data_IF_530071420885
#
_entry.id   IF_530071420885
#
_cell.length_a   1.000
_cell.length_b   1.000
_cell.length_c   1.000
_cell.angle_alpha   90.00
_cell.angle_beta   90.00
_cell.angle_gamma   90.00
#
_symmetry.space_group_name_H-M   'P 1'
#
loop_
_entity.id
_entity.type
_entity.pdbx_description
1 polymer ?
#
# COMPACT_ATOMS: atom_id res chain seq x y z
N UNK A 1 -23.71 -24.60 10.65
CA UNK A 1 -23.01 -24.47 11.57
C UNK A 1 -22.11 -23.34 11.24
N UNK A 2 -22.73 -22.13 12.06
CA UNK A 2 -22.63 -20.88 11.47
C UNK A 2 -21.49 -19.91 12.58
N UNK A 3 -20.33 -20.21 12.07
CA UNK A 3 -19.52 -19.56 13.14
C UNK A 3 -19.48 -18.05 12.93
N UNK A 4 -19.97 -17.53 14.25
CA UNK A 4 -20.25 -16.38 14.60
C UNK A 4 -18.95 -15.18 14.57
N UNK A 5 -17.99 -14.55 13.95
CA UNK A 5 -16.80 -13.73 14.03
C UNK A 5 -17.10 -12.97 15.25
N UNK A 6 -16.38 -13.72 16.30
CA UNK A 6 -15.95 -12.61 17.23
C UNK A 6 -15.47 -11.46 16.77
N UNK A 7 -15.71 -9.96 16.73
CA UNK A 7 -15.24 -8.83 16.46
C UNK A 7 -14.20 -8.35 17.25
N UNK A 8 -12.89 -8.76 17.08
CA UNK A 8 -11.94 -7.97 17.94
C UNK A 8 -11.24 -6.86 16.79
N UNK A 9 -11.65 -5.63 17.27
CA UNK A 9 -10.49 -4.38 16.80
C UNK A 9 -9.32 -4.60 17.39
N UNK A 10 -8.77 -6.09 16.21
CA UNK A 10 -7.22 -6.59 16.22
C UNK A 10 -6.90 -4.86 14.67
N UNK A 11 -5.41 -4.31 15.21
CA UNK A 11 -5.42 -3.58 13.77
C UNK A 11 -6.29 -4.14 12.88
N UNK A 12 -6.31 -3.03 11.31
CA UNK A 12 -6.79 -4.13 10.67
C UNK A 12 -5.32 -4.37 9.65
N UNK A 13 -4.37 -4.94 10.14
CA UNK A 13 -3.39 -5.50 9.45
C UNK A 13 -2.94 -6.60 10.07
N UNK A 14 -2.13 -7.88 8.86
CA UNK A 14 -1.53 -8.43 10.00
C UNK A 14 0.44 -8.47 8.56
N UNK A 15 0.72 -7.99 9.74
CA UNK A 15 2.34 -7.84 9.15
C UNK A 15 3.38 -8.93 10.49
N UNK A 16 4.54 -8.83 10.01
CA UNK A 16 5.79 -9.41 11.07
C UNK A 16 6.34 -8.45 11.97
N UNK A 17 6.35 -7.14 11.70
CA UNK A 17 7.04 -6.82 12.54
C UNK A 17 6.85 -4.58 12.36
N UNK A 18 5.72 -4.07 13.07
CA UNK A 18 5.46 -2.98 12.94
C UNK A 18 6.61 -1.98 13.23
N UNK A 19 7.59 -2.49 13.96
CA UNK A 19 8.91 -1.37 14.98
C UNK A 19 9.51 -0.89 13.36
N UNK A 20 9.42 -1.97 12.18
CA UNK A 20 10.40 -1.75 11.24
C UNK A 20 9.94 -0.48 10.46
N UNK A 21 8.69 0.18 10.71
CA UNK A 21 8.10 1.20 9.70
C UNK A 21 8.70 2.29 9.54
N UNK A 22 9.69 3.05 10.57
CA UNK A 22 10.54 4.26 10.06
C UNK A 22 12.04 3.72 9.11
N UNK A 23 12.08 2.76 9.08
CA UNK A 23 13.00 1.71 8.09
C UNK A 23 12.38 1.34 6.98
N UNK A 24 11.56 1.34 6.68
CA UNK A 24 10.73 1.47 5.58
C UNK A 24 10.28 2.62 4.82
N UNK A 25 9.95 3.45 5.89
CA UNK A 25 9.75 4.71 5.06
C UNK A 25 11.18 5.49 5.12
N UNK A 26 12.59 5.40 5.29
CA UNK A 26 13.44 5.18 4.68
C UNK A 26 13.79 4.72 3.39
N UNK A 27 13.44 3.58 3.58
CA UNK A 27 13.57 3.05 1.61
C UNK A 27 12.62 3.48 0.79
N UNK A 28 11.40 4.01 1.39
CA UNK A 28 10.33 4.58 -0.07
C UNK A 28 10.54 5.11 -0.59
N UNK A 29 11.14 6.67 0.68
CA UNK A 29 12.14 7.61 -0.03
C UNK A 29 12.68 7.39 -1.02
N UNK A 30 13.79 6.61 -0.99
CA UNK A 30 14.93 5.95 -1.61
C UNK A 30 14.23 5.46 -2.85
N UNK A 31 13.43 5.13 -2.77
CA UNK A 31 12.52 4.45 -4.01
C UNK A 31 11.79 5.56 -4.62
N UNK A 32 11.32 5.94 -4.19
CA UNK A 32 10.61 7.46 -5.17
C UNK A 32 11.39 7.89 -5.93
N UNK A 33 13.13 8.42 -5.71
CA UNK A 33 13.76 9.06 -6.50
C UNK A 33 14.32 7.92 -7.50
N UNK A 34 14.13 6.85 -7.70
CA UNK A 34 14.49 5.64 -8.53
C UNK A 34 12.72 5.14 -9.35
N UNK A 35 11.81 5.79 -9.24
CA UNK A 35 10.61 5.62 -9.53
C UNK A 35 9.78 6.96 -10.70
N UNK A 36 10.50 7.74 -10.78
CA UNK A 36 9.95 9.21 -11.61
C UNK A 36 8.69 9.13 -12.38
N UNK A 37 8.31 7.40 -13.06
CA UNK A 37 7.21 7.79 -13.90
C UNK A 37 5.43 7.78 -12.77
N UNK A 38 6.21 7.03 -11.80
CA UNK A 38 5.05 7.21 -10.31
C UNK A 38 5.28 8.16 -10.06
N UNK A 39 5.93 9.26 -9.40
CA UNK A 39 6.12 11.02 -9.18
C UNK A 39 5.03 11.60 -9.94
N UNK A 40 5.67 11.57 -11.74
CA UNK A 40 4.88 12.55 -12.33
C UNK A 40 3.52 12.28 -12.76
N UNK A 41 2.82 10.90 -12.48
CA UNK A 41 1.90 10.67 -12.30
C UNK A 41 0.95 11.10 -11.01
N UNK A 42 1.63 10.64 -9.73
CA UNK A 42 1.05 11.70 -8.65
C UNK A 42 0.99 13.24 -8.76
N UNK A 43 1.94 13.63 -8.77
CA UNK A 43 1.82 15.34 -9.44
C UNK A 43 1.06 15.59 -10.34
N UNK A 44 0.76 15.14 -11.67
CA UNK A 44 -0.23 15.50 -12.83
C UNK A 44 -1.64 15.28 -12.25
N UNK A 45 -1.82 14.40 -11.24
CA UNK A 45 -3.29 13.59 -11.36
C UNK A 45 -3.66 13.55 -9.72
N UNK A 46 -2.88 13.68 -8.57
CA UNK A 46 -3.43 13.89 -7.40
C UNK A 46 -4.83 15.15 -7.34
N UNK A 47 -3.99 16.42 -8.13
CA UNK A 47 -5.11 17.52 -7.74
C UNK A 47 -6.97 17.28 -8.18
N UNK A 48 -6.82 15.95 -9.74
CA UNK A 48 -7.96 15.55 -10.27
C UNK A 48 -8.61 14.37 -9.37
N UNK A 49 -7.48 13.86 -8.30
CA UNK A 49 -8.57 13.01 -7.46
C UNK A 49 -9.51 11.97 -8.87
N UNK A 50 -8.90 11.20 -9.42
CA UNK A 50 -8.88 10.38 -10.27
C UNK A 50 -9.51 9.08 -10.00
N UNK A 51 -9.47 8.24 -8.87
CA UNK A 51 -9.51 7.11 -8.20
C UNK A 51 -10.59 7.17 -7.11
N UNK A 52 -10.84 9.03 -6.59
CA UNK A 52 -11.98 8.95 -5.70
C UNK A 52 -13.24 8.21 -5.54
N UNK A 53 -12.93 7.47 -4.19
CA UNK A 53 -14.48 6.50 -4.12
C UNK A 53 -14.02 5.12 -4.77
N UNK A 54 -12.89 4.87 -5.35
CA UNK A 54 -12.47 3.78 -5.91
C UNK A 54 -11.89 2.80 -4.48
N UNK A 55 -12.56 1.17 -4.60
CA UNK A 55 -12.01 0.79 -3.86
C UNK A 55 -10.99 -0.53 -4.02
N UNK A 56 -9.74 -0.45 -3.91
CA UNK A 56 -9.00 -1.27 -4.79
C UNK A 56 -8.36 -2.43 -3.91
N UNK A 57 -8.47 -3.67 -4.16
CA UNK A 57 -7.77 -4.73 -3.67
C UNK A 57 -6.26 -5.09 -4.26
N UNK A 58 -5.33 -5.00 -3.92
CA UNK A 58 -3.90 -5.58 -4.79
C UNK A 58 -3.34 -7.07 -4.15
N UNK A 59 -2.86 -7.85 -4.88
CA UNK A 59 -2.21 -9.00 -4.70
C UNK A 59 -0.87 -8.75 -5.65
N UNK A 60 0.01 -7.86 -5.60
CA UNK A 60 1.64 -8.29 -5.67
C UNK A 60 2.44 -8.11 -5.00
N UNK A 61 3.82 -8.05 -5.04
CA UNK A 61 4.64 -8.73 -4.11
C UNK A 61 4.83 -7.28 -3.12
N UNK A 62 4.59 -7.80 -1.94
CA UNK A 62 4.68 -6.41 -0.92
C UNK A 62 6.22 -5.80 -0.90
N UNK A 63 6.68 -5.45 -1.74
CA UNK A 63 8.29 -4.77 -1.81
C UNK A 63 8.04 -3.63 -1.27
N UNK A 64 9.15 -2.36 -1.29
CA UNK A 64 9.12 -0.79 -1.26
C UNK A 64 8.60 -0.78 -2.57
N UNK A 65 8.96 -0.98 -3.77
CA UNK A 65 8.40 -0.62 -4.84
C UNK A 65 6.81 -0.45 -5.19
N UNK A 66 6.29 -1.67 -4.42
CA UNK A 66 5.10 -1.71 -4.28
C UNK A 66 4.30 -0.61 -3.48
N UNK A 67 5.05 -0.12 -2.63
CA UNK A 67 4.51 1.21 -1.17
C UNK A 67 4.37 2.31 -1.84
N UNK A 68 5.35 2.35 -2.79
CA UNK A 68 5.26 3.64 -3.75
C UNK A 68 3.99 3.72 -4.56
N UNK A 69 3.97 2.52 -5.76
CA UNK A 69 2.83 2.24 -6.37
C UNK A 69 1.19 2.30 -5.70
N UNK A 70 1.24 1.72 -4.10
CA UNK A 70 -0.19 1.65 -3.24
C UNK A 70 -0.08 3.10 -2.55
N UNK A 71 1.04 4.18 -2.33
CA UNK A 71 0.77 5.34 -1.96
C UNK A 71 0.85 6.28 -2.91
N UNK A 72 0.43 5.82 -4.55
CA UNK A 72 0.46 6.52 -5.40
C UNK A 72 -1.06 6.49 -5.62
N UNK A 73 -1.88 5.41 -5.66
CA UNK A 73 -3.13 4.67 -6.06
C UNK A 73 -3.91 5.48 -4.89
N UNK A 74 -3.51 5.79 -3.74
CA UNK A 74 -3.80 6.55 -2.53
C UNK A 74 -4.25 8.11 -2.66
N UNK A 75 -2.58 8.70 -2.79
CA UNK A 75 -2.85 10.04 -3.72
C UNK A 75 -3.71 10.37 -4.72
N UNK A 76 -3.94 9.54 -5.53
CA UNK A 76 -5.06 10.02 -6.36
C UNK A 76 -6.20 9.44 -6.05
N UNK A 77 -6.78 9.03 -4.74
CA UNK A 77 -7.89 9.08 -4.21
C UNK A 77 -8.47 7.84 -3.77
N UNK A 78 -8.31 6.47 -4.00
CA UNK A 78 -8.23 5.17 -3.62
C UNK A 78 -8.69 4.99 -2.51
N UNK A 79 -9.31 4.26 -2.08
CA UNK A 79 -9.03 3.20 -0.69
C UNK A 79 -8.67 1.95 -0.97
N UNK A 80 -7.48 1.72 -0.34
CA UNK A 80 -6.40 0.41 -0.90
C UNK A 80 -6.53 -0.16 0.44
N UNK A 81 -6.54 -1.88 -0.26
CA UNK A 81 -6.45 -3.14 0.62
C UNK A 81 -5.29 -3.89 -0.04
N UNK A 82 -3.85 -4.37 0.53
CA UNK A 82 -3.37 -5.01 -0.12
C UNK A 82 -2.47 -6.61 0.89
N UNK A 83 -2.42 -7.47 -0.17
CA UNK A 83 -1.72 -8.93 0.10
C UNK A 83 -0.46 -9.28 -0.92
N UNK A 84 0.38 -9.69 0.18
CA UNK A 84 1.81 -10.33 -1.17
C UNK A 84 0.90 -11.85 -2.16
N UNK A 85 1.22 -11.68 -3.33
CA UNK A 85 0.80 -13.09 -3.96
C UNK A 85 2.10 -14.22 -3.63
N UNK A 86 3.31 -13.98 -2.72
CA UNK A 86 4.24 -14.58 -2.65
C UNK A 86 4.82 -14.56 -1.40
N UNK A 87 4.64 -16.12 -0.73
CA UNK A 87 5.10 -16.26 0.92
C UNK A 87 6.59 -15.55 0.94
N UNK A 88 6.95 -15.17 0.41
CA UNK A 88 8.97 -15.16 0.81
C UNK A 88 9.46 -13.28 -0.27
N UNK A 89 8.09 -12.79 -0.50
CA UNK A 89 8.61 -11.53 -1.39
C UNK A 89 8.34 -10.59 -0.36
N UNK A 90 7.80 -10.55 0.59
CA UNK A 90 7.03 -9.22 1.32
C UNK A 90 8.61 -9.44 1.95
N UNK A 91 8.60 -7.37 1.96
CA UNK A 91 9.47 -6.76 2.51
C UNK A 91 9.29 -6.03 4.12
#
# INVERSE_FOLDING_TARGET
MNAVLKPAPAADHAIADLSQADFGRKEIRIAETEMPGLMAIRDEFAPQQPLKGARIAGSLHMTIQTAVLVETLQALGAEVRWASCNIFSTQ
#
